data_IF_959556281151
#
_entry.id   IF_959556281151
#
_cell.length_a   1.000
_cell.length_b   1.000
_cell.length_c   1.000
_cell.angle_alpha   90.00
_cell.angle_beta   90.00
_cell.angle_gamma   90.00
#
_symmetry.space_group_name_H-M   'P 1'
#
loop_
_entity.id
_entity.type
_entity.pdbx_description
1 polymer ?
#
# COMPACT_ATOMS: atom_id res chain seq x y z
N UNK A 1 1.50 19.72 12.94
CA UNK A 1 1.45 19.28 11.65
C UNK A 1 0.78 17.51 11.70
N UNK A 2 -0.22 17.16 10.97
CA UNK A 2 -0.54 16.13 10.63
C UNK A 2 -0.13 15.21 9.76
N UNK A 3 0.93 14.49 9.60
CA UNK A 3 1.38 13.34 8.26
C UNK A 3 0.63 12.56 7.58
N UNK A 4 0.80 12.88 6.21
CA UNK A 4 -0.14 12.34 5.28
C UNK A 4 0.76 11.14 5.10
N UNK A 5 -0.85 9.85 5.37
CA UNK A 5 0.04 8.52 4.65
C UNK A 5 -0.88 8.48 3.52
N UNK A 6 -0.41 8.06 2.53
CA UNK A 6 -0.73 7.27 0.97
C UNK A 6 -0.53 6.00 0.77
N UNK A 7 -1.28 5.09 -0.05
CA UNK A 7 -1.06 3.94 -0.85
C UNK A 7 -0.93 3.98 -1.60
N UNK A 8 0.46 3.24 -2.89
CA UNK A 8 0.36 3.75 -4.08
C UNK A 8 0.78 2.58 -4.70
N UNK A 9 -0.30 2.17 -5.59
CA UNK A 9 -0.51 0.46 -6.81
C UNK A 9 0.50 1.50 -8.09
N UNK A 10 1.39 0.59 -8.50
CA UNK A 10 2.24 0.57 -9.55
C UNK A 10 1.62 -0.46 -10.39
N UNK A 11 1.81 -0.08 -11.71
CA UNK A 11 1.99 -0.98 -12.70
C UNK A 11 3.55 -1.11 -13.51
N UNK A 12 3.92 -2.08 -13.82
CA UNK A 12 5.69 -1.89 -14.25
C UNK A 12 5.42 -2.24 -15.65
N UNK A 13 6.61 -1.80 -16.41
CA UNK A 13 6.82 -2.22 -17.81
C UNK A 13 7.34 -4.22 -17.38
N UNK A 14 7.12 -4.50 -18.47
CA UNK A 14 7.63 -5.93 -18.27
C UNK A 14 8.77 -6.17 -18.21
N UNK A 15 8.69 -7.03 -17.11
CA UNK A 15 10.89 -7.46 -17.08
C UNK A 15 11.06 -6.66 -15.89
N UNK A 16 10.78 -5.31 -15.98
CA UNK A 16 11.22 -4.19 -15.14
C UNK A 16 11.14 -4.42 -13.62
N UNK A 17 9.95 -5.01 -13.01
CA UNK A 17 9.46 -5.20 -11.28
C UNK A 17 10.70 -4.86 -10.47
N UNK A 18 11.67 -6.23 -10.60
CA UNK A 18 12.77 -6.01 -9.71
C UNK A 18 13.78 -4.88 -10.17
N UNK A 19 13.99 -4.07 -10.88
CA UNK A 19 14.47 -3.03 -11.07
C UNK A 19 13.62 -1.58 -10.53
N UNK A 20 12.30 -1.50 -10.65
CA UNK A 20 11.48 -0.71 -9.94
C UNK A 20 11.86 -1.18 -8.53
N UNK A 21 11.16 -1.89 -8.24
CA UNK A 21 11.19 -2.20 -6.08
C UNK A 21 12.59 -1.95 -5.77
N UNK A 22 13.92 -2.06 -6.72
CA UNK A 22 15.15 -1.79 -6.32
C UNK A 22 15.15 -0.31 -5.83
N UNK A 23 14.82 0.72 -6.86
CA UNK A 23 14.77 2.02 -7.40
C UNK A 23 13.98 2.64 -5.89
N UNK A 24 12.55 2.16 -5.54
CA UNK A 24 11.92 2.44 -4.78
C UNK A 24 12.78 2.43 -3.84
N UNK A 25 12.84 1.31 -3.08
CA UNK A 25 13.49 1.26 -1.95
C UNK A 25 14.62 2.19 -1.01
N UNK A 26 15.03 3.08 -2.25
CA UNK A 26 16.46 4.35 -1.56
C UNK A 26 15.54 5.29 -1.51
N UNK A 27 13.94 5.59 -1.39
CA UNK A 27 13.34 6.77 -1.24
C UNK A 27 12.69 6.19 0.32
N UNK A 28 13.51 7.48 1.51
CA UNK A 28 12.94 7.38 2.88
C UNK A 28 11.36 7.80 2.77
N UNK A 29 10.69 8.16 2.07
CA UNK A 29 9.48 8.42 2.49
C UNK A 29 8.25 6.93 1.96
N UNK A 30 8.94 5.86 1.07
CA UNK A 30 8.24 4.91 1.39
C UNK A 30 8.78 3.74 3.05
N UNK A 31 7.54 3.68 3.23
CA UNK A 31 8.25 2.44 4.59
C UNK A 31 7.76 1.59 4.40
N UNK A 32 6.99 1.01 3.57
CA UNK A 32 6.77 -0.30 3.06
C UNK A 32 6.38 -0.85 1.51
N UNK A 33 6.87 -1.58 1.16
CA UNK A 33 6.81 -2.21 -0.46
C UNK A 33 6.65 -3.96 -0.09
N UNK A 34 5.79 -3.75 -1.38
CA UNK A 34 5.22 -5.44 -1.88
C UNK A 34 4.80 -5.72 -2.95
N UNK A 35 5.63 -6.88 -3.57
CA UNK A 35 5.11 -7.35 -5.10
C UNK A 35 3.76 -8.02 -4.65
N UNK A 36 3.04 -7.93 -5.99
CA UNK A 36 1.76 -8.13 -5.85
C UNK A 36 1.37 -9.01 -6.83
N UNK A 37 0.39 -10.10 -6.42
CA UNK A 37 -0.29 -10.86 -7.25
C UNK A 37 -1.47 -10.01 -7.81
N UNK A 38 -1.95 -9.93 -9.05
CA UNK A 38 -3.02 -8.78 -9.30
C UNK A 38 -3.27 -7.69 -10.32
N UNK A 39 -3.81 -6.79 -9.56
CA UNK A 39 -4.20 -5.87 -11.16
C UNK A 39 -2.70 -5.04 -10.92
N UNK A 40 -2.37 -4.99 -10.05
CA UNK A 40 -0.73 -4.24 -9.97
C UNK A 40 -0.09 -4.97 -9.41
N UNK A 41 1.18 -4.45 -9.83
CA UNK A 41 2.49 -4.90 -9.49
C UNK A 41 3.08 -4.70 -8.57
N UNK A 42 3.31 -3.67 -7.67
CA UNK A 42 3.29 -3.33 -6.62
C UNK A 42 2.57 -2.34 -6.10
N UNK A 43 3.03 -2.49 -4.72
CA UNK A 43 2.36 -1.68 -3.72
C UNK A 43 3.32 -1.03 -3.01
N UNK A 44 2.89 0.40 -2.63
CA UNK A 44 3.80 1.14 -1.65
C UNK A 44 2.86 1.71 -0.77
N UNK A 45 3.32 1.94 0.71
CA UNK A 45 2.83 2.60 1.68
C UNK A 45 4.09 4.05 1.94
N UNK A 46 3.49 5.17 1.92
CA UNK A 46 4.48 6.34 1.72
C UNK A 46 3.58 7.09 2.88
N UNK A 47 4.65 7.83 4.00
CA UNK A 47 4.39 8.44 4.68
C UNK A 47 5.44 10.17 4.39
N UNK A 48 4.59 11.02 4.68
CA UNK A 48 4.86 12.89 4.48
C UNK A 48 4.24 13.56 5.05
N UNK A 49 5.27 14.82 5.27
CA UNK A 49 4.64 15.79 6.71
C UNK A 49 3.73 16.27 5.91
N UNK A 50 2.86 16.30 4.79
CA UNK A 50 1.61 17.50 4.15
C UNK A 50 1.51 16.76 2.35
N UNK A 51 0.48 17.39 2.23
CA UNK A 51 0.04 16.96 0.51
C UNK A 51 1.07 18.02 -0.11
N UNK A 52 1.67 18.78 -0.30
CA UNK A 52 2.85 19.41 -0.44
C UNK A 52 4.10 18.39 -0.90
N UNK A 53 4.52 18.25 -0.09
CA UNK A 53 5.29 16.79 0.09
C UNK A 53 5.07 15.88 -1.03
N UNK A 54 3.85 15.36 -0.13
CA UNK A 54 3.47 13.80 -0.99
C UNK A 54 3.61 14.36 -2.88
N UNK A 55 2.89 15.62 -3.31
CA UNK A 55 2.48 15.67 -4.75
C UNK A 55 4.21 15.89 -5.41
N UNK A 56 5.50 16.27 -4.53
CA UNK A 56 6.45 16.66 -5.04
C UNK A 56 7.10 15.03 -4.82
N UNK A 57 6.71 14.42 -4.03
CA UNK A 57 7.38 13.00 -4.19
C UNK A 57 6.99 11.83 -5.70
N UNK A 58 5.99 12.23 -5.78
CA UNK A 58 4.66 11.60 -7.13
C UNK A 58 6.05 12.28 -8.29
N UNK A 59 5.89 13.56 -8.17
CA UNK A 59 6.41 14.39 -9.41
C UNK A 59 8.00 14.11 -9.45
N UNK A 60 8.55 14.34 -8.53
CA UNK A 60 9.74 14.34 -8.80
C UNK A 60 10.82 13.07 -8.37
N UNK A 61 10.05 12.86 -7.70
CA UNK A 61 10.73 10.80 -7.51
C UNK A 61 9.92 9.66 -8.41
N UNK A 62 8.87 9.58 -7.65
CA UNK A 62 7.92 8.44 -8.51
C UNK A 62 7.98 8.40 -9.67
N UNK A 63 7.43 8.95 -10.26
CA UNK A 63 7.32 9.41 -12.17
C UNK A 63 8.64 9.18 -12.79
N UNK A 64 9.93 9.81 -12.02
CA UNK A 64 10.99 9.79 -12.50
C UNK A 64 11.78 8.07 -12.62
N UNK A 65 10.86 7.38 -11.92
CA UNK A 65 11.71 6.11 -11.53
C UNK A 65 11.76 5.00 -13.28
N UNK A 66 11.94 5.05 -14.07
CA UNK A 66 11.92 4.06 -14.76
C UNK A 66 11.77 2.55 -14.70
N UNK A 67 10.67 2.64 -15.25
CA UNK A 67 9.75 1.00 -15.74
C UNK A 67 8.38 1.14 -14.84
N UNK A 68 7.98 2.70 -14.39
CA UNK A 68 6.92 2.87 -13.91
C UNK A 68 6.22 2.93 -14.98
N UNK A 69 4.55 2.53 -15.43
CA UNK A 69 3.88 2.57 -16.48
C UNK A 69 2.71 3.34 -16.26
N UNK A 70 2.14 2.83 -15.01
CA UNK A 70 0.86 4.06 -14.36
C UNK A 70 0.92 3.84 -12.88
N UNK A 71 0.32 4.76 -11.90
CA UNK A 71 0.10 4.71 -10.60
C UNK A 71 -1.03 5.51 -10.19
N UNK A 72 -1.75 4.57 -9.19
CA UNK A 72 -2.87 5.02 -8.77
C UNK A 72 -2.48 5.44 -6.88
N UNK A 73 -2.88 6.49 -6.50
CA UNK A 73 -2.56 7.25 -4.86
C UNK A 73 -4.09 6.94 -4.47
N UNK A 74 -3.66 6.22 -3.09
CA UNK A 74 -5.17 6.23 -2.47
C UNK A 74 -4.73 7.30 -0.79
N UNK A 75 -4.94 8.42 -1.02
CA UNK A 75 -4.26 8.93 0.69
C UNK A 75 -5.50 8.21 1.63
N UNK A 76 -4.78 8.04 3.10
CA UNK A 76 -5.79 7.72 4.26
C UNK A 76 -6.44 8.48 4.66
N UNK A 77 -7.36 8.74 4.81
CA UNK A 77 -8.14 9.65 5.85
C UNK A 77 -7.73 9.35 7.42
N UNK A 78 -7.48 8.27 7.61
CA UNK A 78 -7.67 8.41 9.13
C UNK A 78 -6.59 7.20 9.51
N UNK A 79 -5.64 7.11 10.45
CA UNK A 79 -5.01 5.82 10.87
C UNK A 79 -5.07 5.97 11.95
N UNK A 80 -5.31 4.64 12.51
CA UNK A 80 -5.44 3.72 13.40
C UNK A 80 -4.11 4.45 14.47
N UNK A 81 -4.09 4.79 16.11
CA UNK A 81 -2.56 4.77 16.48
C UNK A 81 -2.31 3.75 17.57
N UNK A 82 -3.43 2.74 17.71
CA UNK A 82 -3.24 2.04 18.69
C UNK A 82 -2.76 0.40 17.94
N UNK A 83 -3.10 0.44 16.67
CA UNK A 83 -2.62 -1.01 15.80
C UNK A 83 -4.29 -1.56 15.72
N UNK A 84 -4.19 -2.52 14.66
CA UNK A 84 -5.16 -3.05 14.85
C UNK A 84 -5.42 -4.39 15.49
N UNK A 85 -6.19 -4.50 16.76
CA UNK A 85 -6.34 -5.07 17.85
C UNK A 85 -7.05 -6.62 16.85
N UNK A 86 -6.42 -7.74 16.53
CA UNK A 86 -6.45 -8.43 16.22
C UNK A 86 -8.06 -9.27 16.70
N UNK A 87 -8.19 -9.12 18.34
CA UNK A 87 -9.54 -9.31 18.46
C UNK A 87 -11.17 -9.14 18.25
N UNK A 88 -10.90 -7.81 17.68
CA UNK A 88 -12.19 -7.01 17.89
C UNK A 88 -13.28 -6.93 16.17
N UNK A 89 -12.99 -7.78 16.02
CA UNK A 89 -14.06 -8.76 14.60
C UNK A 89 -14.43 -10.06 14.86
N UNK A 90 -13.95 -10.62 15.99
CA UNK A 90 -14.81 -11.75 16.02
C UNK A 90 -16.45 -11.79 16.91
N UNK A 91 -17.30 -11.31 16.13
CA UNK A 91 -18.71 -11.27 16.46
C UNK A 91 -18.97 -13.31 16.60
N UNK A 92 -19.20 -13.78 17.75
CA UNK A 92 -19.72 -14.82 18.21
C UNK A 92 -21.53 -15.34 17.58
N UNK A 93 -20.57 -16.14 16.57
CA UNK A 93 -21.62 -16.66 15.89
C UNK A 93 -21.99 -18.05 16.34
N UNK A 94 -23.19 -18.37 17.14
CA UNK A 94 -23.74 -19.38 17.78
C UNK A 94 -24.49 -20.16 17.26
N UNK A 95 -23.36 -21.83 17.77
CA UNK A 95 -24.50 -22.87 17.38
C UNK A 95 -24.63 -23.34 15.88
N UNK A 96 -22.89 -24.88 15.35
CA UNK A 96 -22.99 -25.46 14.80
C UNK A 96 -24.57 -26.50 14.96
N UNK A 97 -25.60 -26.57 14.33
CA UNK A 97 -26.55 -27.66 14.19
C UNK A 97 -25.65 -29.17 13.28
N UNK A 98 -25.79 -29.80 14.44
CA UNK A 98 -24.66 -30.88 13.82
C UNK A 98 -25.84 -31.79 12.42
N UNK A 99 -25.49 -31.68 11.28
CA UNK A 99 -25.47 -32.60 10.26
C UNK A 99 -25.67 -33.94 10.49
N UNK A 100 -27.19 -34.20 10.38
CA UNK A 100 -27.36 -35.83 10.40
C UNK A 100 -27.07 -36.33 9.47
N UNK A 101 -26.18 -37.63 9.74
CA UNK A 101 -25.39 -38.34 8.69
C UNK A 101 -26.79 -39.00 7.84
N UNK A 102 -26.90 -39.01 6.58
CA UNK A 102 -27.66 -39.83 5.99
C UNK A 102 -26.90 -40.14 4.63
#
# INVERSE_FOLDING_TARGET
>A
MQEVTAFIMLHTKYGKNKLVYSALKKFPEIKEIYELFGRYDIIIKVEVQDLSELKSFLQNKLWLTDGITHAETLIASEKDKNGIDENSGKEHTEEEEPFLDI
#
